data_IF_511655333309
#
_entry.id   IF_511655333309
#
_cell.length_a   1.000
_cell.length_b   1.000
_cell.length_c   1.000
_cell.angle_alpha   90.00
_cell.angle_beta   90.00
_cell.angle_gamma   90.00
#
_symmetry.space_group_name_H-M   'P 1'
#
loop_
_entity.id
_entity.type
_entity.pdbx_description
1 polymer ?
#
# COMPACT_ATOMS: atom_id res chain seq x y z
N UNK A 1 -7.29 -20.05 -48.85
CA UNK A 1 -6.38 -19.68 -47.98
C UNK A 1 -7.13 -19.13 -46.71
N UNK A 2 -7.27 -19.49 -46.11
CA UNK A 2 -7.68 -18.44 -44.56
C UNK A 2 -6.97 -18.25 -43.73
N UNK A 3 -5.59 -18.73 -43.57
CA UNK A 3 -4.77 -19.58 -42.47
C UNK A 3 -3.74 -18.03 -41.86
N UNK A 4 -3.60 -16.77 -43.34
CA UNK A 4 -3.01 -16.03 -42.72
C UNK A 4 -4.27 -14.92 -41.75
N UNK A 5 -5.03 -14.97 -42.30
CA UNK A 5 -6.12 -14.38 -41.93
C UNK A 5 -6.75 -14.60 -40.22
N UNK A 6 -6.30 -16.09 -39.24
CA UNK A 6 -6.55 -16.77 -38.30
C UNK A 6 -5.30 -16.30 -37.40
N UNK A 7 -3.75 -16.44 -38.40
CA UNK A 7 -3.01 -15.74 -37.77
C UNK A 7 -2.65 -14.12 -37.45
N UNK A 8 -2.84 -13.90 -38.01
CA UNK A 8 -3.22 -12.10 -37.71
C UNK A 8 -4.54 -11.75 -36.40
N UNK A 9 -5.77 -12.43 -36.59
CA UNK A 9 -6.68 -12.03 -35.83
C UNK A 9 -5.94 -12.73 -34.25
N UNK A 10 -5.13 -14.11 -34.45
CA UNK A 10 -4.83 -14.55 -33.06
C UNK A 10 -3.75 -13.39 -32.40
N UNK A 11 -2.63 -13.18 -33.53
CA UNK A 11 -1.85 -12.35 -33.24
C UNK A 11 -2.15 -10.83 -32.49
N UNK A 12 -3.34 -10.15 -32.83
CA UNK A 12 -4.20 -9.59 -32.53
C UNK A 12 -5.46 -9.36 -31.22
N UNK A 13 -5.68 -10.18 -30.73
CA UNK A 13 -6.18 -10.48 -29.51
C UNK A 13 -5.08 -11.27 -28.56
N UNK A 14 -4.04 -11.29 -28.81
CA UNK A 14 -2.70 -11.51 -28.48
C UNK A 14 -2.10 -10.70 -27.43
N UNK A 15 -1.70 -9.67 -28.73
CA UNK A 15 -1.35 -7.97 -28.06
C UNK A 15 -2.10 -7.20 -27.50
N UNK A 16 -3.85 -7.26 -27.76
CA UNK A 16 -4.85 -6.84 -27.28
C UNK A 16 -5.10 -6.93 -25.70
N UNK A 17 -4.51 -8.40 -25.40
CA UNK A 17 -5.00 -9.19 -24.44
C UNK A 17 -3.72 -8.37 -23.45
N UNK A 18 -2.33 -8.85 -23.47
CA UNK A 18 -1.23 -8.06 -23.23
C UNK A 18 -1.73 -6.75 -22.70
N UNK A 19 -1.91 -5.95 -23.71
CA UNK A 19 -2.13 -4.56 -23.26
C UNK A 19 -3.35 -4.20 -22.13
N UNK A 20 -3.88 -4.67 -21.88
CA UNK A 20 -5.13 -5.12 -21.12
C UNK A 20 -4.36 -5.46 -19.84
N UNK A 21 -3.77 -6.52 -19.53
CA UNK A 21 -2.78 -7.01 -18.06
C UNK A 21 -1.93 -5.49 -17.87
N UNK A 22 -0.85 -5.31 -18.80
CA UNK A 22 -0.44 -4.14 -18.83
C UNK A 22 -0.87 -2.88 -18.12
N UNK A 23 -1.90 -2.38 -18.38
CA UNK A 23 -2.81 -1.68 -17.90
C UNK A 23 -3.26 -1.85 -16.64
N UNK A 24 -3.62 -3.10 -16.15
CA UNK A 24 -4.54 -3.59 -14.99
C UNK A 24 -3.67 -3.97 -14.10
N UNK A 25 -2.34 -4.21 -14.63
CA UNK A 25 -1.38 -4.85 -13.10
C UNK A 25 -0.74 -3.68 -12.45
N UNK A 26 -0.88 -2.36 -13.35
CA UNK A 26 0.04 -1.16 -11.92
C UNK A 26 -1.42 -0.84 -11.08
N UNK A 27 -2.65 -0.62 -11.62
CA UNK A 27 -3.89 -0.69 -10.64
C UNK A 27 -4.29 -1.27 -9.67
N UNK A 28 -3.38 -2.35 -8.95
CA UNK A 28 -3.55 -3.27 -7.70
C UNK A 28 -1.94 -2.18 -7.25
N UNK A 29 -1.65 -1.20 -7.54
CA UNK A 29 -0.59 -0.36 -6.82
C UNK A 29 -0.34 -0.98 -5.74
N UNK A 30 0.65 -1.77 -5.55
CA UNK A 30 1.66 -2.38 -4.16
C UNK A 30 1.49 -1.42 -3.16
N UNK A 31 0.32 -1.28 -2.24
CA UNK A 31 0.48 -0.76 -0.40
C UNK A 31 1.90 -1.65 0.11
N UNK A 32 2.48 -0.74 0.00
CA UNK A 32 3.75 -1.52 0.17
C UNK A 32 3.70 -0.66 1.88
N UNK A 33 3.92 -1.50 2.92
CA UNK A 33 3.45 -1.15 4.34
C UNK A 33 5.14 -0.34 4.20
N UNK A 34 5.69 0.19 4.52
CA UNK A 34 6.82 0.99 5.30
C UNK A 34 6.68 1.42 6.46
N UNK A 35 8.10 1.13 7.27
CA UNK A 35 7.76 1.80 8.67
C UNK A 35 8.66 3.32 8.78
N UNK A 36 7.83 4.25 8.77
CA UNK A 36 8.34 5.56 9.15
C UNK A 36 8.46 6.30 10.34
N UNK A 37 9.58 7.10 10.63
CA UNK A 37 9.48 7.69 11.78
C UNK A 37 8.65 9.32 12.00
N UNK A 38 7.75 9.36 12.92
CA UNK A 38 7.56 10.50 12.90
C UNK A 38 8.20 11.96 13.26
N UNK A 39 8.77 13.05 12.79
CA UNK A 39 9.59 13.81 13.14
C UNK A 39 8.88 15.17 13.92
N UNK A 40 7.47 15.29 13.76
CA UNK A 40 6.89 16.25 13.61
C UNK A 40 5.48 15.93 13.84
N UNK A 41 4.62 16.36 14.66
CA UNK A 41 3.18 16.04 14.64
C UNK A 41 2.52 17.09 15.00
N UNK A 42 1.68 17.84 14.30
CA UNK A 42 0.34 18.82 14.63
C UNK A 42 -1.10 18.12 14.72
N UNK A 43 -1.78 19.11 15.06
CA UNK A 43 -3.31 18.36 15.36
C UNK A 43 -4.48 17.73 14.16
N UNK A 44 -3.39 17.90 13.00
CA UNK A 44 -4.16 17.84 11.31
C UNK A 44 -3.23 16.88 10.73
N UNK A 45 -1.96 17.27 10.91
CA UNK A 45 -0.88 16.36 10.03
C UNK A 45 -0.04 16.19 10.86
N UNK A 46 0.90 14.95 10.19
CA UNK A 46 2.02 14.67 10.78
C UNK A 46 3.03 14.47 9.62
N UNK A 47 4.40 14.85 9.96
CA UNK A 47 6.00 14.52 9.23
C UNK A 47 6.32 13.50 9.72
N UNK A 48 6.82 12.68 8.76
CA UNK A 48 7.46 11.14 8.66
C UNK A 48 8.41 11.38 7.84
N UNK A 49 9.55 10.65 8.51
CA UNK A 49 11.20 10.14 7.81
C UNK A 49 10.64 8.82 7.56
N UNK A 50 11.16 8.88 5.91
CA UNK A 50 11.66 7.16 5.55
C UNK A 50 12.60 6.91 5.31
N UNK A 51 12.31 5.91 5.74
CA UNK A 51 14.05 4.84 5.59
C UNK A 51 15.09 5.07 4.49
N UNK A 52 14.41 5.68 2.94
CA UNK A 52 15.00 6.35 1.87
C UNK A 52 15.71 7.74 2.26
N UNK A 53 15.49 8.25 3.51
CA UNK A 53 16.24 9.58 3.58
C UNK A 53 14.62 10.96 3.08
N UNK A 54 13.83 10.25 2.79
CA UNK A 54 12.55 11.46 2.06
C UNK A 54 11.99 11.55 3.27
N UNK A 55 11.47 12.52 3.55
CA UNK A 55 10.14 13.38 4.35
C UNK A 55 8.92 13.01 3.38
N UNK A 56 8.05 13.00 3.92
CA UNK A 56 6.47 12.58 3.79
C UNK A 56 5.87 13.65 4.79
N UNK A 57 4.73 14.10 4.20
CA UNK A 57 3.42 14.57 4.94
C UNK A 57 2.22 13.81 4.81
N UNK A 58 1.59 13.21 6.13
CA UNK A 58 0.76 12.47 6.22
C UNK A 58 -0.36 13.36 6.69
N UNK A 59 -1.79 13.32 6.34
CA UNK A 59 -2.92 13.78 6.92
C UNK A 59 -3.33 13.16 8.33
N UNK A 60 -2.77 12.62 9.34
CA UNK A 60 -3.33 12.03 9.93
C UNK A 60 -1.72 13.07 11.31
N UNK A 61 -2.93 13.36 12.53
CA UNK A 61 -2.11 14.51 13.59
C UNK A 61 -2.01 14.01 14.22
N UNK A 62 -1.80 14.35 15.97
CA UNK A 62 -1.57 13.71 16.75
C UNK A 62 -0.68 12.40 17.43
N UNK A 63 -0.14 11.88 16.28
CA UNK A 63 1.05 11.11 16.17
C UNK A 63 2.48 11.28 17.15
N UNK A 64 2.59 10.26 17.68
CA UNK A 64 3.52 10.67 18.97
C UNK A 64 5.02 10.74 18.07
N UNK A 65 5.81 11.92 18.33
CA UNK A 65 6.85 12.41 18.03
C UNK A 65 7.95 11.40 18.07
N UNK A 66 8.71 10.63 17.48
CA UNK A 66 9.98 9.77 17.32
C UNK A 66 9.50 8.49 17.57
N UNK A 67 8.03 8.55 17.15
CA UNK A 67 7.63 6.98 17.30
C UNK A 67 8.12 6.02 15.55
N UNK A 68 7.39 5.14 15.80
CA UNK A 68 7.40 4.08 14.65
C UNK A 68 6.50 4.08 14.20
N UNK A 69 5.63 4.31 12.81
CA UNK A 69 4.42 4.27 12.40
C UNK A 69 4.23 3.14 11.35
N UNK A 70 3.35 2.78 11.23
CA UNK A 70 3.44 1.84 9.59
C UNK A 70 2.72 2.97 8.34
N UNK A 71 3.29 3.04 7.36
CA UNK A 71 2.44 3.42 6.25
C UNK A 71 2.19 2.93 4.88
N UNK A 72 1.06 3.11 4.57
CA UNK A 72 1.09 2.52 2.75
C UNK A 72 1.44 3.48 2.29
N UNK A 73 2.08 3.18 1.04
CA UNK A 73 2.91 3.69 -0.06
C UNK A 73 1.43 3.71 -1.03
N UNK A 74 0.94 4.48 -1.57
CA UNK A 74 -0.29 4.38 -2.67
C UNK A 74 0.84 5.20 -3.94
N UNK A 75 1.21 4.71 -5.22
CA UNK A 75 1.52 5.56 -6.25
C UNK A 75 0.45 5.61 -7.17
N UNK A 76 0.13 6.49 -7.30
CA UNK A 76 -0.09 7.08 -8.73
C UNK A 76 0.11 7.23 -9.92
N UNK A 77 -0.83 6.53 -10.61
CA UNK A 77 0.00 5.60 -11.97
C UNK A 77 -0.34 6.87 -13.15
N UNK A 78 -0.65 7.82 -13.11
CA UNK A 78 -0.90 8.79 -14.03
C UNK A 78 0.05 9.86 -13.61
N UNK A 79 0.43 10.40 -12.58
CA UNK A 79 1.21 11.58 -11.92
C UNK A 79 2.59 10.97 -10.95
N UNK A 80 3.05 9.55 -11.06
CA UNK A 80 4.01 9.07 -10.01
C UNK A 80 4.22 9.61 -9.03
N UNK A 81 3.22 10.38 -8.04
CA UNK A 81 3.07 10.66 -7.23
C UNK A 81 3.06 9.61 -6.08
N UNK A 82 3.44 10.05 -4.95
CA UNK A 82 3.68 8.81 -3.77
C UNK A 82 2.42 9.22 -2.73
N UNK A 83 1.48 9.08 -2.13
CA UNK A 83 0.43 9.15 -1.47
C UNK A 83 0.59 8.42 -0.03
N UNK A 84 0.86 9.07 0.80
CA UNK A 84 1.19 7.97 1.81
C UNK A 84 -0.03 8.17 3.05
N UNK A 85 -0.33 7.18 3.36
CA UNK A 85 -1.22 6.93 4.39
C UNK A 85 -1.09 6.01 5.93
N UNK A 86 -1.45 6.40 6.88
CA UNK A 86 -1.45 5.95 7.90
C UNK A 86 -1.80 4.22 8.21
N UNK A 87 -0.68 2.71 7.80
CA UNK A 87 -1.64 1.67 7.45
C UNK A 87 -2.16 1.30 9.08
N UNK A 88 -3.21 1.56 9.71
CA UNK A 88 -3.34 1.33 10.75
C UNK A 88 -4.17 -0.60 10.61
N UNK A 89 -2.85 -1.57 10.39
CA UNK A 89 -2.84 -2.77 10.52
C UNK A 89 -2.84 -2.69 12.19
N UNK A 90 -4.24 -2.99 12.50
CA UNK A 90 -4.54 -3.29 14.16
C UNK A 90 -3.57 -4.62 14.26
N UNK A 91 -2.34 -4.77 14.90
CA UNK A 91 -1.95 -6.03 15.60
C UNK A 91 -2.75 -7.10 15.81
N UNK A 92 -2.64 -7.99 14.36
CA UNK A 92 -3.59 -9.42 15.06
C UNK A 92 -4.01 -9.38 15.97
N UNK A 93 -5.55 -9.58 16.76
CA UNK A 93 -5.95 -10.28 17.81
C UNK A 93 -6.39 -11.58 16.94
N UNK A 94 -5.71 -11.88 16.44
CA UNK A 94 -4.77 -13.67 16.75
C UNK A 94 -4.86 -13.72 17.85
N UNK A 95 -5.26 -13.72 19.04
CA UNK A 95 -5.04 -14.18 20.54
C UNK A 95 -6.63 -14.65 20.82
N UNK A 96 -7.22 -15.10 19.94
CA UNK A 96 -8.01 -15.93 20.62
C UNK A 96 -7.15 -17.15 21.28
N UNK A 97 -7.11 -17.43 22.27
CA UNK A 97 -6.37 -18.03 22.86
C UNK A 97 -6.31 -18.09 24.07
N UNK A 98 -6.66 -17.45 25.34
CA UNK A 98 -6.16 -17.37 26.89
C UNK A 98 -7.17 -17.04 27.71
N UNK A 99 -8.49 -18.33 27.20
CA UNK A 99 -8.74 -18.34 28.26
C UNK A 99 -8.78 -19.11 29.19
N UNK A 100 -7.70 -19.23 30.29
CA UNK A 100 -6.90 -19.50 31.71
C UNK A 100 -7.29 -18.20 32.59
N UNK A 101 -8.61 -18.22 33.15
CA UNK A 101 -8.59 -17.87 34.59
C UNK A 101 -9.18 -18.89 35.42
N UNK A 102 -7.85 -19.22 36.05
CA UNK A 102 -8.40 -20.16 37.26
C UNK A 102 -8.76 -19.27 38.43
N UNK A 103 -8.94 -19.73 39.25
CA UNK A 103 -9.04 -18.85 40.80
C UNK A 103 -10.98 -18.22 40.81
N UNK A 104 -11.57 -18.95 41.53
CA UNK A 104 -11.86 -19.62 43.08
C UNK A 104 -11.43 -18.10 43.83
N UNK A 105 -12.90 -17.10 44.24
CA UNK A 105 -13.08 -17.27 45.91
C UNK A 105 -14.34 -17.36 45.52
#
# INVERSE_FOLDING_TARGET
>A
MPSSNILLATGLVFTLGLLILAVVDPLFGQCKSIKARVINSNNQTSTIALPNGSVARVPVGNLEEESHVQVGVKQRLFSGTSEYKLTSTPPLLLNEHASNKKKSL
#
